data_IF_185089205702
#
_entry.id   IF_185089205702
#
_cell.length_a   1.000
_cell.length_b   1.000
_cell.length_c   1.000
_cell.angle_alpha   90.00
_cell.angle_beta   90.00
_cell.angle_gamma   90.00
#
_symmetry.space_group_name_H-M   'P 1'
#
loop_
_entity.id
_entity.type
_entity.pdbx_description
1 polymer ?
#
# COMPACT_ATOMS: atom_id res chain seq x y z
N UNK A 1 2.55 -67.88 37.24
CA UNK A 1 3.84 -68.49 37.08
C UNK A 1 4.30 -68.23 35.57
N UNK A 2 5.67 -68.12 35.54
CA UNK A 2 6.87 -68.16 34.50
C UNK A 2 6.80 -66.98 33.11
N UNK A 3 7.28 -66.04 33.18
CA UNK A 3 8.10 -64.99 32.22
C UNK A 3 8.49 -65.90 31.11
N UNK A 4 8.67 -65.52 29.89
CA UNK A 4 9.25 -65.42 29.25
C UNK A 4 9.73 -63.75 28.27
N UNK A 5 11.22 -63.50 28.53
CA UNK A 5 11.40 -61.98 28.15
C UNK A 5 12.35 -61.92 26.71
N UNK A 6 11.85 -61.54 25.72
CA UNK A 6 12.32 -61.00 24.46
C UNK A 6 12.87 -60.05 24.55
N UNK A 7 13.94 -60.18 24.53
CA UNK A 7 15.33 -58.79 24.65
C UNK A 7 15.78 -58.83 22.76
N UNK A 8 15.86 -57.99 23.04
CA UNK A 8 16.72 -57.17 21.51
C UNK A 8 18.05 -56.63 21.81
N UNK A 9 19.22 -57.01 20.59
CA UNK A 9 20.19 -56.47 20.39
C UNK A 9 20.82 -54.81 20.62
N UNK A 10 21.44 -54.25 21.48
CA UNK A 10 22.13 -53.27 21.80
C UNK A 10 22.80 -52.89 19.80
N UNK A 11 22.78 -51.90 19.17
CA UNK A 11 23.70 -51.74 18.33
C UNK A 11 24.90 -50.20 18.89
N UNK A 12 25.73 -50.07 19.38
CA UNK A 12 27.11 -49.23 19.56
C UNK A 12 27.37 -48.36 18.07
N UNK A 13 26.79 -46.91 18.63
CA UNK A 13 28.04 -46.46 17.63
C UNK A 13 28.46 -45.36 18.50
N UNK A 14 29.74 -45.12 17.57
CA UNK A 14 31.06 -44.55 18.52
C UNK A 14 30.91 -42.86 18.96
N UNK A 15 31.33 -42.72 19.96
CA UNK A 15 31.64 -41.47 20.57
C UNK A 15 33.19 -40.98 19.96
N UNK A 16 32.98 -40.03 18.77
CA UNK A 16 33.90 -39.49 18.34
C UNK A 16 34.08 -38.06 19.13
N UNK A 17 35.02 -37.95 20.28
CA UNK A 17 35.29 -36.84 21.07
C UNK A 17 35.57 -35.96 19.85
N UNK A 18 34.86 -34.74 20.19
CA UNK A 18 34.67 -33.33 19.47
C UNK A 18 35.50 -32.49 20.91
N UNK A 19 37.06 -31.94 20.97
CA UNK A 19 36.90 -31.55 21.73
C UNK A 19 36.13 -30.07 21.57
N UNK A 20 35.55 -29.69 22.76
CA UNK A 20 35.02 -28.27 22.89
C UNK A 20 36.13 -27.09 23.57
N UNK A 21 36.62 -26.72 22.48
CA UNK A 21 37.79 -25.41 22.09
C UNK A 21 36.10 -24.67 23.39
N UNK A 22 36.57 -24.35 24.46
CA UNK A 22 35.78 -22.93 24.63
C UNK A 22 36.25 -22.10 24.37
N UNK A 23 35.68 -21.26 23.76
CA UNK A 23 36.04 -19.76 23.10
C UNK A 23 34.88 -18.85 23.97
N UNK A 24 35.92 -17.94 25.10
CA UNK A 24 35.05 -17.13 25.18
C UNK A 24 34.46 -15.78 24.55
N UNK A 25 33.13 -16.07 24.76
CA UNK A 25 32.71 -14.68 24.09
C UNK A 25 32.95 -13.37 24.87
N UNK A 26 34.23 -12.64 24.48
CA UNK A 26 34.03 -11.32 24.63
C UNK A 26 33.09 -10.82 24.15
N UNK A 27 31.82 -9.94 24.99
CA UNK A 27 31.17 -9.42 24.58
C UNK A 27 31.40 -8.12 24.33
N UNK A 28 31.20 -7.75 22.97
CA UNK A 28 31.34 -6.49 21.93
C UNK A 28 30.22 -5.12 23.01
N UNK A 29 29.75 -5.35 24.09
CA UNK A 29 29.13 -4.00 24.59
C UNK A 29 30.28 -2.85 24.02
N UNK A 30 29.94 -2.10 22.85
CA UNK A 30 30.59 -0.73 22.88
C UNK A 30 29.39 -0.37 23.81
N UNK A 31 30.78 0.42 24.83
CA UNK A 31 30.24 1.45 25.62
C UNK A 31 29.43 2.54 25.14
N UNK A 32 29.57 2.59 23.84
CA UNK A 32 29.00 4.14 23.19
C UNK A 32 27.48 3.61 22.85
N UNK A 33 26.51 4.09 23.01
CA UNK A 33 25.05 4.11 23.47
C UNK A 33 24.57 4.46 21.82
N UNK A 34 25.74 5.38 21.27
CA UNK A 34 25.49 5.29 19.57
C UNK A 34 25.38 4.85 18.53
N UNK A 35 26.61 3.56 19.23
CA UNK A 35 27.00 2.80 18.36
C UNK A 35 25.88 1.36 17.99
N UNK A 36 25.03 1.82 16.99
CA UNK A 36 24.29 0.71 16.47
C UNK A 36 24.04 0.09 15.81
N UNK A 37 25.32 -1.35 14.95
CA UNK A 37 26.17 -1.94 14.30
C UNK A 37 24.45 -2.86 13.56
N UNK A 38 24.41 -2.09 12.27
CA UNK A 38 23.13 -2.31 11.48
C UNK A 38 23.76 -3.96 10.93
N UNK A 39 22.96 -5.30 10.90
CA UNK A 39 22.59 -6.43 10.15
C UNK A 39 21.99 -6.05 8.88
N UNK A 40 22.61 -5.66 7.97
CA UNK A 40 21.87 -5.80 6.61
C UNK A 40 21.63 -6.99 5.89
N UNK A 41 19.92 -6.65 5.53
CA UNK A 41 19.22 -7.78 5.07
C UNK A 41 18.10 -7.34 3.77
N UNK A 42 18.13 -7.37 2.72
CA UNK A 42 17.30 -7.50 1.50
C UNK A 42 17.24 -8.89 0.97
N UNK A 43 15.83 -9.17 1.40
CA UNK A 43 15.41 -10.69 0.52
C UNK A 43 14.24 -10.01 -1.32
N UNK A 44 15.49 -11.21 -2.28
CA UNK A 44 15.08 -10.87 -3.26
C UNK A 44 14.31 -11.89 -3.84
N UNK A 45 12.88 -12.15 -4.41
CA UNK A 45 11.84 -12.89 -5.21
C UNK A 45 12.64 -12.45 -6.53
N UNK A 46 12.95 -14.26 -7.14
CA UNK A 46 12.89 -14.75 -8.18
C UNK A 46 12.50 -14.02 -9.33
N UNK A 47 11.13 -13.13 -9.63
CA UNK A 47 10.58 -13.00 -10.59
C UNK A 47 10.92 -11.28 -11.69
N UNK A 48 11.99 -10.97 -11.29
CA UNK A 48 12.24 -9.53 -11.53
C UNK A 48 12.57 -9.88 -12.87
N UNK A 49 13.62 -11.14 -13.58
CA UNK A 49 13.98 -10.79 -14.82
C UNK A 49 15.71 -9.86 -14.62
N UNK A 50 16.12 -9.32 -13.49
CA UNK A 50 17.36 -8.98 -13.15
C UNK A 50 18.12 -9.94 -12.57
N UNK A 51 18.89 -10.19 -12.33
CA UNK A 51 19.88 -11.50 -11.72
C UNK A 51 20.74 -10.41 -10.65
N UNK A 52 19.87 -10.41 -9.41
CA UNK A 52 21.01 -10.18 -8.07
C UNK A 52 21.18 -10.86 -7.22
N UNK A 53 22.39 -11.37 -7.35
CA UNK A 53 23.18 -12.12 -6.27
C UNK A 53 22.47 -12.42 -5.06
N UNK A 54 22.31 -13.37 -3.97
CA UNK A 54 21.85 -13.36 -3.36
C UNK A 54 23.13 -13.37 -2.13
N UNK A 55 23.11 -13.00 -1.11
CA UNK A 55 24.21 -12.93 -0.23
C UNK A 55 24.11 -13.43 1.03
N UNK A 56 24.49 -13.96 1.73
CA UNK A 56 25.18 -15.24 2.81
C UNK A 56 24.67 -14.58 3.92
N UNK A 57 23.33 -14.77 4.63
CA UNK A 57 23.06 -14.37 6.15
C UNK A 57 24.21 -14.44 6.60
N UNK A 58 24.75 -13.56 7.88
CA UNK A 58 25.83 -13.20 9.29
C UNK A 58 24.63 -14.34 9.99
N UNK A 59 25.14 -14.50 11.28
CA UNK A 59 25.35 -15.92 12.10
C UNK A 59 23.98 -15.15 12.71
N UNK A 60 22.88 -15.52 13.05
CA UNK A 60 21.17 -15.44 13.44
C UNK A 60 21.73 -14.84 15.36
N UNK A 61 21.01 -13.64 15.61
CA UNK A 61 21.18 -13.81 17.09
C UNK A 61 19.96 -14.23 17.21
N UNK A 62 19.68 -15.18 18.41
CA UNK A 62 18.85 -15.72 18.92
C UNK A 62 17.19 -15.27 19.33
N UNK A 63 17.22 -13.89 19.08
CA UNK A 63 15.91 -12.69 19.58
C UNK A 63 14.76 -13.24 18.67
N UNK A 64 13.81 -13.74 19.17
CA UNK A 64 12.65 -13.90 18.88
C UNK A 64 11.35 -12.35 19.29
N UNK A 65 11.48 -12.06 17.92
CA UNK A 65 10.38 -11.03 17.91
C UNK A 65 8.92 -10.93 17.81
N UNK A 66 8.37 -10.84 18.92
CA UNK A 66 6.90 -10.76 19.13
C UNK A 66 6.32 -9.85 18.08
N UNK A 67 5.25 -10.45 17.81
CA UNK A 67 4.50 -10.13 16.48
C UNK A 67 2.95 -9.26 16.84
N UNK A 68 3.08 -8.01 16.93
CA UNK A 68 1.81 -7.51 17.44
C UNK A 68 -0.07 -7.20 16.45
N UNK A 69 -0.64 -7.84 16.75
CA UNK A 69 -1.66 -7.67 16.10
C UNK A 69 -2.48 -6.68 16.72
N UNK A 70 -2.30 -4.96 15.71
CA UNK A 70 -2.64 -4.06 16.72
C UNK A 70 -4.72 -4.02 16.00
N UNK A 71 -5.25 -4.77 15.88
CA UNK A 71 -6.37 -4.64 15.37
C UNK A 71 -7.08 -5.89 15.86
N UNK A 72 -6.57 -6.96 16.93
CA UNK A 72 -7.11 -8.42 17.06
C UNK A 72 -7.77 -8.98 16.22
N UNK A 73 -7.00 -8.74 14.79
CA UNK A 73 -7.78 -9.31 13.69
C UNK A 73 -7.95 -11.32 13.82
N UNK A 74 -7.35 -11.47 14.31
CA UNK A 74 -7.01 -13.38 15.18
C UNK A 74 -7.95 -13.36 15.63
N UNK A 75 -7.79 -12.88 16.98
CA UNK A 75 -9.31 -12.92 18.30
C UNK A 75 -10.33 -12.53 17.59
N UNK A 76 -10.87 -11.51 16.54
CA UNK A 76 -12.45 -11.03 16.11
C UNK A 76 -12.51 -12.45 15.39
N UNK A 77 -11.57 -13.13 14.43
CA UNK A 77 -12.34 -14.31 13.68
C UNK A 77 -12.63 -15.86 14.44
N UNK A 78 -11.75 -15.72 15.74
CA UNK A 78 -11.92 -16.99 16.89
C UNK A 78 -13.14 -16.94 17.21
N UNK A 79 -13.04 -15.41 18.17
CA UNK A 79 -14.46 -15.34 19.03
C UNK A 79 -15.97 -15.53 17.69
N UNK A 80 -16.11 -14.72 16.68
CA UNK A 80 -16.95 -15.25 15.54
C UNK A 80 -17.04 -16.74 15.62
N UNK A 81 -15.82 -17.57 15.15
CA UNK A 81 -15.81 -18.87 15.22
C UNK A 81 -16.72 -19.11 16.34
N UNK A 82 -16.32 -19.13 17.32
CA UNK A 82 -17.14 -19.60 18.70
C UNK A 82 -18.50 -19.62 19.16
N UNK A 83 -18.67 -18.01 18.79
CA UNK A 83 -20.50 -17.21 18.27
C UNK A 83 -21.41 -17.95 17.18
N UNK A 84 -20.87 -18.62 16.12
CA UNK A 84 -20.86 -19.33 15.17
C UNK A 84 -21.24 -20.90 15.03
N UNK A 85 -20.65 -21.51 16.13
CA UNK A 85 -20.73 -22.76 16.35
C UNK A 85 -22.06 -23.30 16.14
N UNK A 86 -22.88 -23.25 16.61
CA UNK A 86 -24.61 -23.57 16.56
C UNK A 86 -25.04 -22.97 15.42
N UNK A 87 -24.33 -22.66 14.13
CA UNK A 87 -25.60 -21.58 13.16
C UNK A 87 -25.07 -19.81 13.69
N UNK A 88 -25.08 -19.25 12.48
CA UNK A 88 -24.81 -17.68 12.32
C UNK A 88 -26.79 -17.06 12.81
N UNK A 89 -26.15 -16.16 13.62
CA UNK A 89 -27.30 -15.81 14.25
C UNK A 89 -27.95 -14.79 13.06
N UNK A 90 -29.56 -14.58 13.08
CA UNK A 90 -30.16 -13.56 12.04
C UNK A 90 -30.04 -13.99 10.79
N UNK A 91 -29.61 -15.47 10.56
CA UNK A 91 -29.87 -15.59 9.00
C UNK A 91 -30.64 -17.58 9.25
N UNK A 92 -31.02 -17.83 7.79
CA UNK A 92 -31.70 -19.20 7.97
C UNK A 92 -30.82 -20.12 8.02
N UNK A 93 -30.98 -21.38 8.88
CA UNK A 93 -29.88 -22.17 9.35
C UNK A 93 -29.74 -22.90 7.02
N UNK A 94 -30.26 -22.93 6.91
CA UNK A 94 -29.52 -23.76 5.30
C UNK A 94 -28.28 -22.26 4.73
N UNK A 95 -28.62 -20.87 5.12
CA UNK A 95 -27.34 -20.04 4.56
C UNK A 95 -26.58 -20.07 5.34
N UNK A 96 -26.40 -20.17 7.01
CA UNK A 96 -25.69 -20.95 7.76
C UNK A 96 -24.92 -21.72 7.33
N UNK A 97 -25.16 -23.10 7.33
CA UNK A 97 -24.57 -24.04 6.79
C UNK A 97 -23.78 -23.99 5.46
N UNK A 98 -23.95 -23.30 4.92
CA UNK A 98 -23.73 -23.51 3.19
C UNK A 98 -22.52 -21.68 3.88
N UNK A 99 -22.57 -20.75 4.67
CA UNK A 99 -21.61 -19.89 4.76
C UNK A 99 -20.21 -20.71 5.51
N UNK A 100 -20.86 -21.49 7.03
CA UNK A 100 -20.20 -21.85 8.28
C UNK A 100 -19.16 -23.24 7.06
N UNK A 101 -19.38 -24.23 6.06
CA UNK A 101 -18.82 -24.81 5.54
C UNK A 101 -17.85 -24.44 4.30
N UNK A 102 -17.97 -23.06 3.72
CA UNK A 102 -17.28 -21.86 2.97
C UNK A 102 -15.95 -21.56 3.53
N UNK A 103 -16.30 -20.64 4.90
CA UNK A 103 -15.34 -20.25 5.50
C UNK A 103 -14.24 -21.87 6.17
N UNK A 104 -14.91 -22.71 6.53
CA UNK A 104 -14.19 -23.66 7.37
C UNK A 104 -13.30 -24.29 5.96
N UNK A 105 -13.58 -24.10 4.90
CA UNK A 105 -13.15 -24.75 3.66
C UNK A 105 -12.14 -23.89 3.43
N UNK A 106 -12.32 -22.53 3.43
CA UNK A 106 -11.32 -21.54 3.46
C UNK A 106 -10.02 -21.24 4.03
N UNK A 107 -10.64 -21.83 5.37
CA UNK A 107 -9.67 -22.13 6.25
C UNK A 107 -8.55 -23.17 6.39
N UNK A 108 -9.17 -23.91 6.09
CA UNK A 108 -8.56 -25.35 5.94
C UNK A 108 -7.58 -24.87 4.14
N UNK A 109 -8.37 -24.24 3.71
CA UNK A 109 -6.83 -23.89 2.41
C UNK A 109 -7.75 -25.05 1.49
N UNK A 110 -8.69 -25.76 1.31
CA UNK A 110 -9.32 -26.57 0.54
C UNK A 110 -10.48 -25.92 -0.26
N UNK A 111 -10.64 -26.34 -1.61
CA UNK A 111 -11.82 -25.90 -2.81
C UNK A 111 -11.56 -24.02 -2.78
N UNK A 112 -10.25 -23.92 -2.90
CA UNK A 112 -9.81 -22.29 -3.24
C UNK A 112 -10.01 -22.16 -4.96
N UNK A 113 -9.91 -20.72 -5.11
CA UNK A 113 -9.66 -20.46 -6.55
C UNK A 113 -8.30 -20.92 -6.98
N UNK A 114 -8.32 -21.46 -8.32
CA UNK A 114 -6.75 -21.28 -8.91
C UNK A 114 -6.02 -20.43 -9.41
N UNK A 115 -6.69 -19.53 -9.49
CA UNK A 115 -6.17 -17.74 -9.62
C UNK A 115 -5.39 -17.48 -8.22
N UNK A 116 -6.28 -18.14 -6.80
CA UNK A 116 -5.48 -17.46 -5.84
C UNK A 116 -4.37 -17.83 -5.79
N UNK A 117 -3.57 -17.56 -4.66
CA UNK A 117 -2.64 -18.28 -4.03
C UNK A 117 -3.37 -19.64 -3.14
N UNK A 118 -2.58 -20.70 -3.17
CA UNK A 118 -3.22 -22.07 -2.52
C UNK A 118 -2.91 -22.01 -1.13
N UNK A 119 -3.48 -22.82 -0.57
CA UNK A 119 -3.69 -23.21 0.73
C UNK A 119 -4.18 -21.93 1.70
N UNK A 120 -4.27 -22.09 3.24
CA UNK A 120 -5.11 -21.53 4.05
C UNK A 120 -5.52 -19.92 3.98
N UNK A 121 -6.90 -19.92 4.13
CA UNK A 121 -6.96 -18.26 4.12
C UNK A 121 -6.51 -17.14 5.64
N UNK A 122 -6.45 -16.22 5.94
CA UNK A 122 -5.87 -15.61 6.93
C UNK A 122 -7.61 -15.24 7.91
N UNK A 123 -6.78 -15.12 9.14
CA UNK A 123 -7.75 -14.68 9.74
C UNK A 123 -8.93 -13.49 9.78
N UNK A 124 -7.85 -12.25 9.14
CA UNK A 124 -8.67 -11.42 8.94
C UNK A 124 -9.56 -11.75 7.18
N UNK A 125 -9.18 -12.76 6.27
CA UNK A 125 -9.80 -12.68 5.34
C UNK A 125 -10.71 -13.31 5.90
N UNK A 126 -10.64 -14.62 6.30
CA UNK A 126 -12.17 -15.22 6.84
C UNK A 126 -13.00 -14.59 7.72
N UNK A 127 -12.52 -14.04 8.76
CA UNK A 127 -13.66 -13.23 9.37
C UNK A 127 -14.68 -11.97 8.27
N UNK A 128 -14.09 -11.03 7.27
CA UNK A 128 -14.21 -10.34 6.08
C UNK A 128 -15.62 -11.48 5.33
N UNK A 129 -15.20 -12.93 5.39
CA UNK A 129 -16.01 -13.16 4.48
C UNK A 129 -17.42 -14.04 5.20
N UNK A 130 -16.99 -13.92 6.34
CA UNK A 130 -18.25 -14.90 7.27
C UNK A 130 -19.01 -13.49 7.39
N UNK A 131 -18.10 -12.28 8.10
CA UNK A 131 -19.36 -11.16 7.92
C UNK A 131 -20.27 -10.57 6.74
N UNK A 132 -19.38 -10.81 6.05
CA UNK A 132 -19.68 -9.77 4.38
C UNK A 132 -21.18 -10.92 4.00
N UNK A 133 -20.74 -12.20 3.81
CA UNK A 133 -22.00 -13.16 3.52
C UNK A 133 -23.17 -13.27 4.33
N UNK A 134 -22.80 -13.34 5.71
CA UNK A 134 -24.09 -13.09 6.43
C UNK A 134 -24.99 -12.07 6.28
N UNK A 135 -24.39 -10.89 6.01
CA UNK A 135 -24.93 -10.16 5.89
C UNK A 135 -25.78 -9.87 4.08
N UNK A 136 -25.03 -10.71 3.17
CA UNK A 136 -25.73 -10.88 1.98
C UNK A 136 -26.83 -12.05 2.38
N UNK A 137 -26.69 -12.65 2.81
CA UNK A 137 -28.05 -13.57 3.24
C UNK A 137 -29.11 -13.29 4.42
N UNK A 138 -28.77 -11.99 5.51
CA UNK A 138 -29.49 -10.90 5.93
C UNK A 138 -30.27 -10.16 4.87
N UNK A 139 -29.80 -9.39 3.56
CA UNK A 139 -30.25 -8.73 2.60
C UNK A 139 -31.56 -10.00 1.67
N UNK A 140 -30.76 -10.84 1.41
CA UNK A 140 -31.42 -11.66 0.28
C UNK A 140 -32.82 -12.43 1.01
N UNK A 141 -32.75 -12.29 2.23
CA UNK A 141 -34.00 -13.07 3.32
C UNK A 141 -35.00 -11.60 3.23
N UNK A 142 -34.66 -10.60 3.27
CA UNK A 142 -35.07 -9.49 3.73
C UNK A 142 -35.73 -9.11 2.08
N UNK A 143 -35.10 -8.90 1.57
CA UNK A 143 -35.30 -8.32 -0.14
C UNK A 143 -36.10 -9.15 -1.12
N UNK A 144 -35.74 -10.32 -1.18
CA UNK A 144 -36.52 -11.38 -1.91
C UNK A 144 -36.53 -12.21 -1.41
N UNK A 145 -37.01 -12.63 -0.44
CA UNK A 145 -37.96 -13.56 0.14
C UNK A 145 -37.13 -14.94 0.10
N UNK A 146 -36.05 -15.25 0.12
CA UNK A 146 -35.28 -16.17 -0.53
C UNK A 146 -34.54 -16.96 0.47
N UNK A 147 -35.35 -17.94 1.28
CA UNK A 147 -34.14 -18.67 2.48
C UNK A 147 -33.24 -19.12 2.27
N UNK A 148 -32.71 -19.51 0.83
CA UNK A 148 -31.29 -20.04 0.90
C UNK A 148 -30.73 -19.62 -0.48
N UNK A 149 -29.18 -19.51 -0.99
CA UNK A 149 -28.43 -19.30 -1.26
C UNK A 149 -28.44 -20.16 -2.32
N UNK A 150 -29.04 -21.09 -2.69
CA UNK A 150 -29.11 -22.28 -4.03
C UNK A 150 -30.11 -22.02 -4.54
N UNK A 151 -31.48 -21.02 -3.93
CA UNK A 151 -32.38 -20.73 -4.98
C UNK A 151 -32.53 -19.45 -5.54
N UNK A 152 -31.31 -18.87 -5.56
CA UNK A 152 -31.42 -17.39 -6.10
C UNK A 152 -30.90 -17.24 -7.49
N UNK A 153 -32.10 -16.36 -7.77
CA UNK A 153 -31.46 -16.23 -9.64
C UNK A 153 -30.60 -14.90 -9.55
N UNK A 154 -30.59 -15.14 -11.31
CA UNK A 154 -29.54 -13.28 -11.15
C UNK A 154 -30.04 -12.23 -10.91
N UNK A 155 -30.94 -12.10 -11.39
CA UNK A 155 -31.49 -10.69 -11.36
C UNK A 155 -31.84 -10.46 -9.57
N UNK A 156 -31.94 -11.57 -8.83
CA UNK A 156 -32.06 -11.37 -7.57
C UNK A 156 -30.52 -10.43 -6.71
N UNK A 157 -29.50 -11.19 -7.27
CA UNK A 157 -27.64 -10.65 -6.82
C UNK A 157 -27.69 -9.05 -7.83
N UNK A 158 -27.80 -9.13 -8.89
CA UNK A 158 -27.90 -7.94 -9.42
C UNK A 158 -28.90 -6.98 -9.03
N UNK A 159 -29.51 -6.79 -8.81
CA UNK A 159 -30.46 -5.88 -8.32
C UNK A 159 -30.47 -5.56 -6.78
N UNK A 160 -29.79 -6.45 -6.03
CA UNK A 160 -29.52 -6.33 -4.32
C UNK A 160 -28.67 -5.86 -4.37
N UNK A 161 -27.38 -5.77 -5.49
CA UNK A 161 -25.84 -4.94 -5.47
C UNK A 161 -25.68 -3.81 -5.79
N UNK A 162 -27.01 -3.34 -7.12
CA UNK A 162 -27.12 -2.41 -7.10
C UNK A 162 -27.90 -1.13 -6.39
N UNK A 163 -28.84 -1.67 -5.70
CA UNK A 163 -29.38 -1.31 -4.96
C UNK A 163 -28.42 -1.06 -3.68
N UNK A 164 -27.62 -1.85 -3.63
CA UNK A 164 -26.50 -1.15 -2.47
C UNK A 164 -25.39 -0.59 -3.07
N UNK A 165 -25.23 -0.24 -4.06
CA UNK A 165 -24.30 0.32 -4.74
C UNK A 165 -25.11 1.82 -4.84
N UNK A 166 -26.31 2.11 -5.22
CA UNK A 166 -26.93 3.52 -5.44
C UNK A 166 -27.36 4.04 -3.95
N UNK A 167 -27.11 3.30 -2.99
CA UNK A 167 -27.62 3.64 -1.92
C UNK A 167 -29.28 3.44 -1.40
N UNK A 168 -30.33 2.76 -2.28
CA UNK A 168 -31.23 2.16 -1.99
C UNK A 168 -31.41 1.85 -0.55
N UNK A 169 -30.36 0.73 -0.77
CA UNK A 169 -30.26 -0.33 0.13
C UNK A 169 -28.92 0.21 1.65
N UNK A 170 -29.92 0.72 2.55
CA UNK A 170 -29.06 1.22 3.51
C UNK A 170 -28.43 0.49 4.79
N UNK A 171 -27.21 0.49 5.11
CA UNK A 171 -26.66 -0.35 6.42
C UNK A 171 -27.54 -0.18 7.77
N UNK A 172 -27.09 -0.32 8.66
CA UNK A 172 -27.47 -0.76 9.65
C UNK A 172 -27.33 0.77 10.61
N UNK A 173 -26.67 1.42 9.98
CA UNK A 173 -26.50 2.19 10.62
C UNK A 173 -27.34 3.86 9.72
N UNK A 174 -28.10 3.13 8.77
CA UNK A 174 -29.09 4.29 8.10
C UNK A 174 -28.61 4.84 6.99
N UNK A 175 -27.41 4.64 6.62
CA UNK A 175 -26.42 5.50 5.86
C UNK A 175 -25.92 4.72 4.66
N UNK A 176 -26.29 4.90 3.37
CA UNK A 176 -25.28 4.39 2.26
C UNK A 176 -24.15 3.41 2.57
N UNK A 177 -24.02 2.28 1.94
CA UNK A 177 -22.88 1.31 2.18
C UNK A 177 -21.36 2.24 1.68
N UNK A 178 -20.37 2.42 2.25
CA UNK A 178 -19.35 2.94 1.48
C UNK A 178 -18.30 2.02 0.79
N UNK A 179 -18.51 0.89 0.67
CA UNK A 179 -17.94 -0.12 0.11
C UNK A 179 -18.43 -1.57 -0.71
N UNK A 180 -19.65 -1.35 -1.11
CA UNK A 180 -20.58 -2.38 -1.81
C UNK A 180 -19.22 -3.23 -2.07
N UNK A 181 -18.59 -3.24 -2.67
CA UNK A 181 -17.75 -4.09 -3.66
C UNK A 181 -16.94 -4.77 -3.04
N UNK A 182 -16.88 -4.73 -1.41
CA UNK A 182 -15.73 -5.56 -0.97
C UNK A 182 -17.42 -6.85 -0.83
N UNK A 183 -18.54 -6.96 -0.57
CA UNK A 183 -19.73 -7.97 -0.71
C UNK A 183 -19.65 -8.13 -1.87
N UNK A 184 -19.28 -7.69 -2.74
CA UNK A 184 -19.66 -8.31 -4.30
C UNK A 184 -18.50 -9.48 -4.60
N UNK A 185 -17.41 -8.82 -4.30
CA UNK A 185 -16.02 -9.91 -4.50
C UNK A 185 -15.96 -10.61 -3.35
N UNK A 186 -16.45 -11.08 -2.31
CA UNK A 186 -16.48 -11.71 -1.52
C UNK A 186 -17.95 -12.58 -1.32
N UNK A 187 -19.30 -12.27 -1.83
CA UNK A 187 -19.87 -12.89 -2.54
C UNK A 187 -19.56 -13.71 -4.23
N UNK A 188 -18.94 -13.24 -4.62
CA UNK A 188 -18.63 -14.11 -5.84
C UNK A 188 -17.43 -15.43 -5.98
N UNK A 189 -16.85 -14.77 -4.69
CA UNK A 189 -15.67 -16.12 -3.79
C UNK A 189 -16.54 -17.04 -3.54
N UNK A 190 -17.69 -16.66 -3.09
CA UNK A 190 -18.63 -17.72 -2.70
C UNK A 190 -19.18 -18.68 -3.57
N UNK A 191 -19.87 -17.42 -4.42
CA UNK A 191 -20.26 -18.32 -5.41
C UNK A 191 -19.79 -19.02 -6.50
N UNK A 192 -18.34 -19.25 -6.84
CA UNK A 192 -17.45 -20.07 -7.65
C UNK A 192 -17.19 -21.27 -6.28
N UNK A 193 -16.92 -20.76 -5.57
CA UNK A 193 -17.14 -22.14 -4.56
C UNK A 193 -17.98 -23.15 -4.77
N UNK A 194 -19.35 -22.31 -4.79
CA UNK A 194 -20.37 -23.04 -4.03
C UNK A 194 -20.88 -24.11 -5.82
N UNK A 195 -20.28 -23.13 -6.68
CA UNK A 195 -20.81 -24.23 -8.33
C UNK A 195 -19.91 -25.24 -8.08
N UNK A 196 -18.37 -24.68 -7.91
CA UNK A 196 -17.65 -26.08 -7.62
C UNK A 196 -17.82 -27.02 -6.63
N UNK A 197 -18.47 -26.85 -5.69
CA UNK A 197 -19.04 -27.81 -4.72
C UNK A 197 -20.39 -28.31 -4.81
N UNK A 198 -20.84 -28.66 -5.71
CA UNK A 198 -22.41 -28.90 -6.32
C UNK A 198 -21.80 -29.48 -7.64
N UNK A 199 -20.67 -29.26 -8.26
CA UNK A 199 -20.62 -30.08 -9.91
C UNK A 199 -19.35 -31.19 -9.31
N UNK A 200 -19.32 -30.88 -7.87
CA UNK A 200 -18.50 -32.30 -7.09
C UNK A 200 -19.25 -33.40 -6.69
N UNK A 201 -20.37 -32.55 -6.09
CA UNK A 201 -21.41 -33.54 -5.46
C UNK A 201 -22.26 -34.59 -6.41
N UNK A 202 -22.47 -33.52 -8.01
CA UNK A 202 -23.17 -34.19 -9.12
C UNK A 202 -22.38 -35.54 -9.52
N UNK A 203 -20.83 -35.04 -9.79
CA UNK A 203 -20.02 -36.37 -10.30
C UNK A 203 -19.89 -37.19 -9.29
N UNK A 204 -20.10 -37.31 -8.13
CA UNK A 204 -19.80 -38.19 -7.39
C UNK A 204 -21.09 -38.94 -7.49
N UNK A 205 -22.72 -37.93 -7.35
CA UNK A 205 -23.45 -39.36 -7.74
C UNK A 205 -23.80 -39.83 -8.87
N UNK A 206 -23.11 -39.06 -10.25
CA UNK A 206 -23.14 -39.73 -10.87
C UNK A 206 -22.68 -41.48 -11.48
N UNK A 207 -21.10 -41.03 -10.74
CA UNK A 207 -20.14 -42.44 -10.34
C UNK A 207 -20.81 -43.22 -9.09
N UNK A 208 -21.53 -43.01 -8.58
CA UNK A 208 -21.68 -44.03 -7.52
C UNK A 208 -23.50 -44.26 -7.98
N UNK A 209 -24.66 -44.24 -8.87
CA UNK A 209 -25.49 -44.42 -9.21
C UNK A 209 -26.31 -44.42 -10.61
N UNK A 210 -24.74 -43.78 -10.95
CA UNK A 210 -25.32 -43.87 -12.64
C UNK A 210 -25.99 -42.73 -12.98
N UNK A 211 -26.49 -41.94 -12.33
CA UNK A 211 -27.66 -40.82 -12.53
C UNK A 211 -27.67 -39.50 -11.14
N UNK A 212 -27.90 -38.81 -11.27
CA UNK A 212 -28.10 -37.38 -10.60
C UNK A 212 -29.52 -36.95 -10.73
N UNK A 213 -30.32 -36.49 -9.59
CA UNK A 213 -31.18 -35.56 -9.85
C UNK A 213 -30.70 -34.26 -9.35
N UNK A 214 -29.29 -33.62 -9.09
CA UNK A 214 -29.09 -32.71 -8.74
C UNK A 214 -29.25 -31.70 -10.22
N UNK A 215 -29.80 -30.25 -9.95
CA UNK A 215 -29.75 -29.71 -10.78
C UNK A 215 -28.03 -28.23 -10.98
N UNK A 216 -28.21 -28.35 -12.51
CA UNK A 216 -26.84 -27.50 -12.30
C UNK A 216 -26.73 -26.37 -12.05
N UNK A 217 -25.55 -25.98 -10.92
CA UNK A 217 -26.07 -24.31 -10.52
C UNK A 217 -25.61 -23.59 -11.74
N UNK A 218 -26.20 -22.59 -12.08
CA UNK A 218 -26.05 -21.08 -12.90
C UNK A 218 -24.55 -20.18 -12.10
N UNK A 219 -24.53 -19.63 -13.30
CA UNK A 219 -22.80 -18.98 -12.97
C UNK A 219 -24.09 -17.36 -13.07
N UNK A 220 -24.44 -17.12 -11.76
CA UNK A 220 -25.37 -16.04 -11.29
C UNK A 220 -24.27 -14.78 -11.56
N UNK A 221 -23.31 -14.54 -10.98
CA UNK A 221 -22.19 -13.62 -10.79
C UNK A 221 -21.85 -13.04 -12.05
N UNK A 222 -21.26 -13.55 -13.26
CA UNK A 222 -20.90 -13.71 -14.27
C UNK A 222 -20.67 -11.81 -14.60
N UNK A 223 -21.74 -11.06 -14.26
CA UNK A 223 -22.58 -9.79 -14.99
C UNK A 223 -22.56 -8.80 -13.72
N UNK A 224 -21.91 -9.04 -12.49
CA UNK A 224 -22.09 -8.28 -11.56
C UNK A 224 -21.37 -7.03 -11.81
N UNK A 225 -21.60 -6.08 -11.66
CA UNK A 225 -20.88 -5.14 -11.83
C UNK A 225 -19.44 -5.19 -11.06
N UNK A 226 -18.36 -4.95 -11.10
CA UNK A 226 -17.01 -5.23 -10.11
C UNK A 226 -16.25 -4.00 -10.09
N UNK A 227 -16.92 -2.74 -10.94
CA UNK A 227 -16.10 -1.36 -10.69
C UNK A 227 -16.24 -1.08 -9.39
N UNK A 228 -15.09 -0.32 -8.77
CA UNK A 228 -14.37 -0.03 -7.22
C UNK A 228 -14.54 1.24 -7.52
N UNK A 229 -16.28 2.42 -7.01
CA UNK A 229 -15.34 3.68 -6.67
C UNK A 229 -13.74 4.60 -6.11
N UNK A 230 -13.67 5.08 -6.44
CA UNK A 230 -11.89 5.54 -6.17
C UNK A 230 -12.04 6.04 -4.98
N UNK A 231 -11.83 5.11 -3.70
CA UNK A 231 -11.91 6.05 -2.69
C UNK A 231 -11.20 7.35 -2.31
N UNK A 232 -12.19 7.88 -1.31
CA UNK A 232 -11.45 9.42 -1.14
C UNK A 232 -10.95 9.03 0.03
N UNK A 233 -10.03 10.24 0.41
CA UNK A 233 -8.63 10.28 1.82
C UNK A 233 -8.80 11.49 2.07
N UNK A 234 -8.10 11.77 3.08
CA UNK A 234 -7.92 13.31 4.01
C UNK A 234 -6.24 13.48 3.26
N UNK A 235 -6.28 14.58 2.49
CA UNK A 235 -4.46 15.13 2.37
C UNK A 235 -4.55 15.98 3.12
N UNK A 236 -3.21 16.03 3.56
CA UNK A 236 -2.47 17.12 3.48
C UNK A 236 -0.86 17.85 3.19
N UNK A 237 -0.41 18.93 3.15
CA UNK A 237 0.77 18.93 3.06
C UNK A 237 1.75 18.98 4.06
N UNK A 238 2.99 18.96 4.02
CA UNK A 238 4.11 18.75 4.75
C UNK A 238 4.03 20.28 5.58
N UNK A 239 4.00 21.09 5.55
CA UNK A 239 3.69 22.46 5.77
C UNK A 239 2.82 22.44 6.71
N UNK A 240 1.46 21.92 5.97
CA UNK A 240 0.01 21.76 7.06
C UNK A 240 0.65 20.56 7.89
N UNK A 241 1.29 19.93 7.98
CA UNK A 241 1.70 18.95 9.18
C UNK A 241 2.55 19.95 9.96
N UNK A 242 3.53 20.46 9.74
CA UNK A 242 4.47 21.16 10.47
C UNK A 242 3.67 22.24 11.60
N UNK A 243 2.44 22.75 10.83
CA UNK A 243 1.72 23.88 11.84
C UNK A 243 1.00 22.99 12.66
N UNK A 244 0.74 21.71 12.35
CA UNK A 244 0.28 20.80 13.79
C UNK A 244 0.92 20.07 14.14
N UNK A 245 1.95 19.89 14.49
CA UNK A 245 2.79 19.46 15.36
C UNK A 245 2.99 20.14 16.58
N UNK A 246 3.33 21.34 16.49
CA UNK A 246 3.13 22.07 18.16
C UNK A 246 1.44 21.65 19.05
N UNK A 247 0.51 21.15 18.22
CA UNK A 247 -0.52 20.38 18.79
C UNK A 247 -0.17 19.16 19.59
N UNK A 248 0.64 18.55 19.09
CA UNK A 248 0.96 16.88 19.37
C UNK A 248 1.16 16.81 20.41
N UNK A 249 1.34 15.97 21.33
CA UNK A 249 2.32 15.85 22.57
C UNK A 249 3.42 14.77 21.60
N UNK A 250 4.74 15.06 22.69
CA UNK A 250 6.45 15.44 21.75
C UNK A 250 6.36 13.85 21.02
N UNK A 251 5.65 12.52 22.17
CA UNK A 251 5.90 11.52 21.54
C UNK A 251 4.63 11.36 20.21
N UNK A 252 3.29 11.67 20.23
CA UNK A 252 3.04 12.09 18.97
C UNK A 252 3.04 12.46 17.56
N UNK A 253 4.17 13.49 18.22
CA UNK A 253 4.46 14.40 16.98
C UNK A 253 5.62 13.35 15.74
N UNK A 254 6.54 12.50 17.12
CA UNK A 254 7.82 12.05 16.54
C UNK A 254 7.13 10.92 15.78
N UNK A 255 5.60 10.18 16.11
CA UNK A 255 5.14 9.60 15.59
C UNK A 255 4.48 9.55 13.76
N UNK A 256 3.79 10.84 14.20
CA UNK A 256 3.09 11.55 12.99
C UNK A 256 4.48 12.05 12.02
N UNK A 257 5.60 12.57 12.06
CA UNK A 257 6.36 12.62 11.13
C UNK A 257 6.74 11.58 10.72
N UNK A 258 6.97 10.57 11.08
CA UNK A 258 7.61 8.98 11.00
C UNK A 258 6.17 8.53 10.22
N UNK A 259 5.44 8.36 10.33
CA UNK A 259 4.42 7.88 9.60
C UNK A 259 4.78 8.62 8.36
N UNK A 260 4.80 9.84 8.45
CA UNK A 260 4.55 10.78 6.72
C UNK A 260 6.08 10.33 5.90
N UNK A 261 6.96 10.55 6.69
CA UNK A 261 8.36 10.44 6.24
C UNK A 261 8.68 8.88 5.43
N UNK A 262 8.03 7.97 6.19
CA UNK A 262 8.47 6.48 6.25
C UNK A 262 7.75 5.92 5.66
N UNK A 263 6.25 6.74 5.06
CA UNK A 263 4.88 6.18 4.21
C UNK A 263 4.71 4.36 5.11
N UNK A 264 5.43 4.40 5.79
CA UNK A 264 4.66 2.37 6.00
C UNK A 264 3.60 2.60 7.01
N UNK A 265 2.69 0.72 6.75
CA UNK A 265 1.39 0.67 6.88
C UNK A 265 1.06 1.11 8.40
N UNK A 266 -0.06 2.04 8.60
CA UNK A 266 -0.56 2.40 10.37
C UNK A 266 -1.60 1.52 10.02
N UNK A 267 -1.68 0.81 11.17
CA UNK A 267 -0.89 0.51 12.42
C UNK A 267 -0.14 -0.86 12.09
N UNK A 268 -0.37 -1.80 11.47
CA UNK A 268 0.67 -2.89 11.38
C UNK A 268 1.85 -3.17 11.41
N UNK A 269 2.50 -2.17 10.41
CA UNK A 269 3.62 -2.10 10.47
C UNK A 269 4.36 -1.15 11.23
N UNK A 270 4.16 -0.33 11.65
CA UNK A 270 4.54 0.87 12.46
C UNK A 270 4.66 0.32 14.43
N UNK A 271 3.34 -0.48 14.53
CA UNK A 271 3.02 -1.19 15.69
C UNK A 271 3.88 -2.61 15.74
N UNK A 272 4.87 -3.16 15.07
CA UNK A 272 5.78 -4.06 15.12
C UNK A 272 7.14 -3.58 14.74
N UNK A 273 7.65 -2.11 14.31
CA UNK A 273 8.92 -1.91 14.43
C UNK A 273 9.51 -2.03 15.69
N UNK A 274 10.68 -2.42 15.99
CA UNK A 274 11.92 -2.60 17.15
C UNK A 274 13.08 -1.22 16.78
N UNK A 275 13.82 -0.85 17.69
CA UNK A 275 14.80 -0.29 17.62
C UNK A 275 16.13 -0.62 17.30
N UNK A 276 15.62 -2.52 16.72
CA UNK A 276 16.68 -3.21 16.55
C UNK A 276 16.86 -2.84 14.83
N UNK A 277 15.03 -2.77 14.38
CA UNK A 277 14.66 -2.32 13.00
C UNK A 277 15.20 -1.20 12.40
N UNK A 278 15.83 -0.37 13.14
CA UNK A 278 16.76 0.93 12.74
C UNK A 278 18.35 0.54 12.65
N UNK A 279 19.03 0.84 11.66
CA UNK A 279 20.17 1.22 11.66
C UNK A 279 20.76 2.65 11.06
N UNK A 280 21.95 3.10 11.20
CA UNK A 280 22.98 4.43 11.25
C UNK A 280 23.76 3.98 10.21
N UNK A 281 23.90 4.80 8.67
CA UNK A 281 24.57 4.73 7.73
C UNK A 281 24.75 5.97 6.81
N UNK A 282 26.25 6.08 6.91
CA UNK A 282 26.47 8.18 6.98
C UNK A 282 25.21 8.64 7.23
N UNK A 283 25.63 8.69 8.54
CA UNK A 283 24.81 9.54 9.85
C UNK A 283 23.21 9.82 9.32
N UNK A 284 22.60 8.54 8.57
CA UNK A 284 21.39 8.79 7.89
C UNK A 284 20.75 7.64 8.52
N UNK A 285 19.48 7.84 9.55
CA UNK A 285 18.52 6.69 9.87
C UNK A 285 18.24 5.69 8.59
N UNK A 286 18.05 4.60 8.80
CA UNK A 286 17.86 3.51 7.89
C UNK A 286 16.65 3.06 8.46
N UNK A 287 15.33 2.38 8.24
CA UNK A 287 14.64 1.89 8.53
C UNK A 287 14.32 0.32 7.75
N UNK A 288 14.58 -0.36 8.38
CA UNK A 288 14.32 -1.72 8.18
C UNK A 288 12.95 -2.79 8.34
N UNK A 289 12.00 -2.72 7.39
CA UNK A 289 11.04 -3.41 7.66
C UNK A 289 10.56 -5.23 7.08
N UNK A 290 10.83 -5.69 8.11
CA UNK A 290 10.88 -7.30 8.04
C UNK A 290 9.76 -7.91 7.32
N UNK A 291 9.96 -8.66 7.04
CA UNK A 291 9.50 -9.57 5.68
C UNK A 291 8.19 -10.21 6.69
N UNK A 292 7.95 -10.60 7.65
CA UNK A 292 6.92 -10.73 8.36
C UNK A 292 6.03 -10.13 9.03
N UNK A 293 6.54 -8.60 8.99
CA UNK A 293 5.93 -7.89 9.45
C UNK A 293 5.45 -7.20 8.20
N UNK A 294 5.71 -7.24 6.75
CA UNK A 294 5.41 -6.80 5.66
C UNK A 294 4.29 -7.14 5.03
N UNK A 295 3.62 -6.39 4.78
CA UNK A 295 2.06 -7.02 4.27
C UNK A 295 2.53 -7.73 2.76
N UNK A 296 3.45 -7.21 2.24
CA UNK A 296 3.89 -7.27 0.83
C UNK A 296 5.43 -7.74 0.91
N UNK A 297 6.43 -7.29 0.73
CA UNK A 297 7.71 -7.98 0.92
C UNK A 297 8.80 -6.61 2.16
N UNK A 298 9.56 -7.64 2.58
CA UNK A 298 10.34 -6.56 3.24
C UNK A 298 11.04 -5.94 2.74
N UNK A 299 11.71 -4.66 3.06
CA UNK A 299 12.13 -3.03 2.84
C UNK A 299 13.34 -2.33 3.64
N UNK A 300 14.12 -1.73 2.69
CA UNK A 300 14.92 -1.05 3.56
C UNK A 300 14.94 0.22 3.37
N UNK A 301 15.10 1.22 3.58
CA UNK A 301 14.93 2.71 2.90
C UNK A 301 15.47 3.84 4.01
N UNK A 302 16.00 4.96 4.14
CA UNK A 302 16.35 6.10 4.74
C UNK A 302 14.93 6.98 4.95
N UNK A 303 15.18 7.79 6.77
CA UNK A 303 14.07 8.77 6.79
C UNK A 303 14.86 9.93 6.36
N UNK A 304 13.74 10.78 6.04
CA UNK A 304 14.21 12.44 4.99
C UNK A 304 14.25 13.70 5.81
N UNK A 305 12.86 13.35 6.68
CA UNK A 305 12.21 14.35 7.52
C UNK A 305 12.57 14.42 9.23
N UNK A 306 12.81 13.37 9.85
CA UNK A 306 12.60 12.93 11.12
C UNK A 306 13.51 12.00 11.87
N UNK A 307 14.78 11.52 10.92
CA UNK A 307 15.76 11.24 11.40
C UNK A 307 16.30 11.95 12.87
N UNK A 308 16.64 12.93 13.15
CA UNK A 308 16.51 14.15 14.10
C UNK A 308 15.65 13.39 15.71
N UNK A 309 14.40 13.87 14.83
CA UNK A 309 13.34 13.55 15.95
C UNK A 309 13.31 12.17 16.38
N UNK A 310 13.69 11.23 15.51
CA UNK A 310 13.65 9.75 16.39
C UNK A 310 14.40 9.68 17.20
N UNK A 311 15.79 9.70 16.81
CA UNK A 311 17.35 10.27 17.19
C UNK A 311 17.17 10.02 18.90
N UNK A 312 16.52 11.51 18.99
CA UNK A 312 15.96 12.19 20.48
C UNK A 312 15.27 11.63 21.02
N UNK A 313 14.04 11.00 20.28
CA UNK A 313 13.14 10.53 21.23
C UNK A 313 13.54 8.90 21.53
N UNK A 314 14.61 8.28 20.96
CA UNK A 314 15.31 6.96 22.01
C UNK A 314 15.67 7.60 22.72
N UNK A 315 16.49 8.18 22.68
CA UNK A 315 17.74 8.69 23.75
C UNK A 315 16.89 9.28 24.85
N UNK A 316 15.94 10.03 24.95
CA UNK A 316 14.82 10.78 25.62
C UNK A 316 13.94 9.73 26.62
N UNK A 317 13.68 8.42 25.65
CA UNK A 317 12.61 7.41 26.63
C UNK A 317 13.97 6.32 26.83
N UNK A 318 14.90 6.28 26.62
CA UNK A 318 16.30 5.40 26.99
C UNK A 318 15.55 3.84 26.39
N UNK A 319 15.56 4.13 25.15
CA UNK A 319 14.72 2.84 24.32
C UNK A 319 16.04 1.44 24.38
N UNK A 320 15.99 0.31 24.45
CA UNK A 320 16.68 -0.45 23.92
C UNK A 320 16.60 -1.28 22.87
N UNK A 321 17.54 -1.84 21.90
CA UNK A 321 17.39 -2.43 20.95
C UNK A 321 15.97 -3.65 20.80
N UNK A 322 15.71 -3.89 21.54
CA UNK A 322 14.58 -5.31 21.72
C UNK A 322 13.35 -4.55 22.00
N UNK A 323 13.41 -3.09 22.35
CA UNK A 323 11.72 -2.36 22.59
C UNK A 323 11.22 -2.02 21.12
N UNK A 324 10.21 -1.93 21.14
CA UNK A 324 9.35 -1.30 20.10
C UNK A 324 9.76 0.23 19.99
N UNK A 325 9.71 0.52 18.78
CA UNK A 325 10.15 1.58 18.09
C UNK A 325 8.12 2.37 19.26
N UNK A 326 7.59 2.04 19.00
CA UNK A 326 6.60 3.07 19.34
C UNK A 326 5.80 2.46 20.40
N UNK A 327 6.13 1.69 21.46
CA UNK A 327 5.54 0.95 22.66
C UNK A 327 3.98 1.69 22.85
N UNK A 328 3.65 3.20 22.94
CA UNK A 328 2.86 4.06 23.52
C UNK A 328 1.56 4.10 22.15
N UNK A 329 2.02 3.70 21.05
CA UNK A 329 1.47 3.71 19.90
C UNK A 329 -0.19 3.51 20.34
N UNK A 330 -1.35 3.48 20.32
CA UNK A 330 -2.87 2.88 20.04
C UNK A 330 -3.44 3.99 18.79
N UNK A 331 -3.88 3.10 17.82
CA UNK A 331 -4.58 3.97 16.89
C UNK A 331 -5.43 4.80 16.69
N UNK A 332 -6.49 4.42 17.96
CA UNK A 332 -7.96 4.33 17.72
C UNK A 332 -7.51 6.22 19.01
N UNK A 333 -6.44 5.93 19.97
CA UNK A 333 -6.27 7.12 20.71
C UNK A 333 -5.28 8.57 19.39
N UNK A 334 -4.11 7.41 18.93
CA UNK A 334 -3.61 8.79 17.90
C UNK A 334 -4.47 9.15 16.45
N UNK A 335 -5.08 8.40 16.00
CA UNK A 335 -6.26 9.16 14.83
C UNK A 335 -7.43 10.07 16.00
N UNK A 336 -7.57 9.78 17.01
CA UNK A 336 -8.38 11.20 17.69
C UNK A 336 -7.98 12.32 18.15
N UNK A 337 -6.62 12.13 18.48
CA UNK A 337 -5.80 13.42 18.78
C UNK A 337 -5.26 14.02 17.15
N UNK A 338 -4.93 13.31 16.37
CA UNK A 338 -4.52 14.11 15.12
C UNK A 338 -5.59 15.01 14.56
N UNK A 339 -7.08 14.01 14.58
CA UNK A 339 -8.06 15.07 14.58
C UNK A 339 -8.73 16.48 14.66
N UNK A 340 -8.26 15.79 16.28
CA UNK A 340 -8.87 17.14 16.58
C UNK A 340 -7.60 18.66 16.30
N UNK A 341 -6.27 17.90 16.33
CA UNK A 341 -5.08 19.02 16.08
C UNK A 341 -5.27 19.55 14.72
N UNK A 342 -5.77 18.57 13.86
CA UNK A 342 -5.84 19.51 12.69
C UNK A 342 -7.10 19.82 12.72
N UNK A 343 -8.63 19.62 13.30
CA UNK A 343 -9.42 20.81 13.23
C UNK A 343 -9.47 21.94 13.59
N UNK A 344 -8.68 22.01 15.12
CA UNK A 344 -8.47 22.73 15.96
C UNK A 344 -7.23 24.19 14.97
N UNK A 345 -6.61 23.69 14.00
CA UNK A 345 -5.47 24.69 13.41
C UNK A 345 -6.14 25.11 12.15
N UNK A 346 -6.88 24.20 11.38
CA UNK A 346 -7.89 24.93 10.22
C UNK A 346 -9.05 24.43 9.83
N UNK A 347 -9.75 24.29 10.79
CA UNK A 347 -11.13 23.94 10.49
C UNK A 347 -11.34 22.10 10.10
N UNK A 348 -13.20 21.57 10.00
CA UNK A 348 -13.26 20.85 9.73
C UNK A 348 -13.78 20.61 8.08
N UNK A 349 -12.41 21.10 7.24
CA UNK A 349 -12.86 21.29 6.27
C UNK A 349 -12.42 20.13 5.11
N UNK A 350 -13.20 20.22 4.08
CA UNK A 350 -12.80 19.42 3.13
C UNK A 350 -11.31 19.43 2.25
N UNK A 351 -11.05 18.35 2.33
CA UNK A 351 -9.38 18.17 2.05
C UNK A 351 -9.68 17.80 0.08
N UNK A 352 -8.53 18.30 -0.49
CA UNK A 352 -8.33 17.94 -1.93
C UNK A 352 -8.56 16.36 -2.08
N UNK A 353 -8.70 15.72 -1.01
CA UNK A 353 -8.19 13.83 -1.30
C UNK A 353 -10.03 13.61 -0.87
N UNK A 354 -10.75 14.51 -1.11
CA UNK A 354 -12.44 14.36 -0.63
C UNK A 354 -12.96 14.02 0.17
N UNK A 355 -11.88 14.25 1.78
CA UNK A 355 -12.86 13.65 2.77
C UNK A 355 -12.40 14.76 4.15
N UNK A 356 -13.17 14.72 4.95
CA UNK A 356 -12.88 16.22 5.76
C UNK A 356 -11.93 15.84 6.87
N UNK A 357 -11.07 16.43 7.56
CA UNK A 357 -10.33 16.53 8.67
C UNK A 357 -10.35 15.43 10.11
N UNK A 358 -12.07 15.55 9.94
CA UNK A 358 -12.65 14.60 10.83
C UNK A 358 -12.51 13.02 10.74
N UNK A 359 -12.41 13.21 9.82
CA UNK A 359 -12.20 11.82 8.68
C UNK A 359 -10.65 11.14 9.00
N UNK A 360 -9.84 12.03 9.61
CA UNK A 360 -8.02 11.69 9.14
C UNK A 360 -7.92 10.19 9.98
N UNK A 361 -7.04 9.63 9.75
CA UNK A 361 -6.39 7.79 10.23
C UNK A 361 -5.10 8.55 10.06
N UNK A 362 -4.40 7.22 10.58
CA UNK A 362 -3.14 7.33 10.51
C UNK A 362 -2.42 7.00 8.95
N UNK A 363 -3.59 5.90 8.30
CA UNK A 363 -3.55 5.91 6.56
C UNK A 363 -3.21 6.55 5.80
N UNK A 364 -3.82 7.99 6.08
CA UNK A 364 -3.94 9.50 5.32
C UNK A 364 -1.92 9.95 5.22
N UNK A 365 -1.31 9.80 6.51
CA UNK A 365 0.14 9.76 6.14
C UNK A 365 0.77 9.65 5.40
N UNK A 366 0.39 8.29 4.87
CA UNK A 366 0.97 7.03 3.58
C UNK A 366 0.28 7.87 2.59
N UNK A 367 -0.64 8.58 2.44
CA UNK A 367 -1.09 9.22 1.07
C UNK A 367 -0.29 10.63 1.01
N UNK A 368 -0.48 11.59 2.29
CA UNK A 368 -0.07 13.15 2.23
C UNK A 368 1.61 12.96 1.79
N UNK A 369 2.40 11.63 2.46
CA UNK A 369 3.80 11.90 2.30
C UNK A 369 4.05 11.18 1.30
N UNK A 370 3.62 10.22 0.78
CA UNK A 370 3.87 9.65 -0.64
C UNK A 370 3.82 10.28 -1.77
N UNK A 371 2.49 11.87 -1.30
CA UNK A 371 2.53 12.82 -2.83
C UNK A 371 3.62 13.59 -2.29
N UNK A 372 4.27 14.38 -1.01
CA UNK A 372 5.34 14.99 -0.56
C UNK A 372 6.88 14.50 -1.14
N UNK A 373 7.20 13.24 -1.03
CA UNK A 373 8.10 12.34 -1.37
C UNK A 373 8.22 12.10 -2.94
N UNK A 374 6.78 12.21 -3.88
CA UNK A 374 6.72 11.97 -5.20
C UNK A 374 7.00 13.65 -5.68
N UNK A 375 6.73 14.63 -5.04
CA UNK A 375 6.89 15.49 -6.20
C UNK A 375 8.27 16.79 -5.91
N UNK A 376 9.51 15.54 -4.49
CA UNK A 376 10.66 16.01 -4.17
C UNK A 376 11.17 15.31 -5.87
N UNK A 377 12.54 16.28 -6.31
CA UNK A 377 13.11 16.20 -7.14
C UNK A 377 14.25 15.22 -7.15
N UNK A 378 14.34 14.38 -7.98
CA UNK A 378 15.47 13.26 -7.73
C UNK A 378 14.77 11.53 -6.94
N UNK A 379 13.36 11.71 -6.63
CA UNK A 379 12.94 10.56 -6.19
C UNK A 379 12.80 9.73 -7.28
N UNK A 380 12.95 8.78 -7.72
CA UNK A 380 12.35 7.74 -8.89
C UNK A 380 11.13 7.13 -8.13
N UNK A 381 10.10 7.04 -9.01
CA UNK A 381 8.82 6.26 -8.83
C UNK A 381 8.94 4.65 -8.23
N UNK A 382 10.35 3.71 -8.54
CA UNK A 382 10.58 3.06 -8.30
C UNK A 382 11.48 2.86 -6.73
N UNK A 383 11.90 3.89 -6.49
CA UNK A 383 12.28 3.94 -4.90
C UNK A 383 11.28 4.14 -3.77
N UNK A 384 10.24 5.37 -4.74
CA UNK A 384 9.07 5.12 -3.66
C UNK A 384 7.77 3.92 -3.68
N UNK A 385 7.82 3.33 -4.87
CA UNK A 385 7.80 1.47 -4.85
C UNK A 385 7.74 0.96 -3.77
N UNK A 386 9.16 0.54 -3.75
CA UNK A 386 10.13 0.23 -2.82
C UNK A 386 9.64 0.49 -0.95
N UNK A 387 9.98 2.21 -0.89
CA UNK A 387 9.74 2.44 0.12
C UNK A 387 7.88 2.41 0.78
N UNK A 388 7.54 2.52 -0.23
CA UNK A 388 5.99 2.29 0.40
C UNK A 388 5.70 0.51 -0.14
N UNK A 389 6.25 -0.39 -0.27
CA UNK A 389 6.05 -1.58 -0.53
C UNK A 389 5.24 -1.77 -1.13
N UNK A 390 5.44 -0.76 -2.46
CA UNK A 390 3.97 -0.73 -3.21
C UNK A 390 4.48 -2.25 -4.86
N UNK A 391 3.43 -2.91 -5.04
CA UNK A 391 3.75 -4.09 -6.27
C UNK A 391 3.35 -3.83 -7.42
N UNK A 392 2.06 -2.71 -7.65
CA UNK A 392 2.06 -1.98 -8.99
C UNK A 392 2.02 -0.41 -8.85
N UNK A 393 2.19 -0.16 -9.77
CA UNK A 393 2.46 1.70 -10.28
C UNK A 393 0.98 2.25 -9.95
N UNK A 394 0.03 1.63 -10.40
CA UNK A 394 -1.65 2.00 -10.50
C UNK A 394 -1.85 2.52 -9.07
N UNK A 395 -1.44 2.33 -8.00
CA UNK A 395 -1.55 2.27 -6.52
C UNK A 395 -0.76 3.66 -6.07
N UNK A 396 0.06 3.85 -6.51
CA UNK A 396 1.09 5.42 -6.75
C UNK A 396 0.29 6.49 -7.53
N UNK A 397 -0.17 5.79 -8.38
CA UNK A 397 -0.81 7.05 -9.36
C UNK A 397 -2.17 7.12 -8.73
N UNK A 398 -2.98 6.36 -8.03
CA UNK A 398 -4.14 6.31 -7.33
C UNK A 398 -3.96 7.70 -6.21
N UNK A 399 -2.90 7.90 -5.66
CA UNK A 399 -2.77 8.59 -4.50
C UNK A 399 -2.03 10.03 -5.05
N UNK A 400 -1.73 9.99 -6.41
CA UNK A 400 -1.07 11.60 -6.93
C UNK A 400 -1.78 11.85 -7.86
N UNK A 401 -3.25 11.22 -8.48
CA UNK A 401 -3.72 11.86 -9.65
C UNK A 401 -4.27 13.20 -9.11
N UNK A 402 -4.63 13.25 -8.03
CA UNK A 402 -5.42 15.06 -8.10
C UNK A 402 -3.94 15.88 -7.73
N UNK A 403 -3.17 15.39 -8.39
CA UNK A 403 -1.93 16.49 -8.16
C UNK A 403 -1.20 16.59 -9.67
N UNK A 404 -2.36 16.18 -10.63
CA UNK A 404 -1.87 16.14 -12.18
C UNK A 404 -0.83 14.74 -12.71
N UNK A 405 0.23 13.98 -11.31
CA UNK A 405 0.74 12.90 -11.61
C UNK A 405 0.31 11.61 -11.82
N UNK A 406 -1.13 11.28 -12.34
CA UNK A 406 -1.07 10.05 -12.92
C UNK A 406 -0.31 9.40 -13.96
N UNK A 407 0.45 10.68 -15.07
CA UNK A 407 1.02 9.84 -16.14
C UNK A 407 0.75 10.63 -17.04
N UNK A 408 -0.59 11.55 -16.53
CA UNK A 408 -1.37 11.33 -18.54
C UNK A 408 -0.75 13.08 -18.52
N UNK A 409 -0.25 12.68 -20.15
CA UNK A 409 0.34 13.98 -20.40
C UNK A 409 -1.33 15.08 -20.97
N UNK A 410 -1.63 15.43 -20.25
CA UNK A 410 -2.88 16.40 -20.95
C UNK A 410 -2.05 17.49 -21.74
N UNK A 411 -2.80 17.34 -23.22
CA UNK A 411 -2.46 18.29 -24.49
C UNK A 411 -2.52 19.66 -24.72
N UNK A 412 -2.94 20.42 -23.42
CA UNK A 412 -3.28 21.69 -22.99
C UNK A 412 -2.29 22.02 -21.97
N UNK A 413 -1.47 20.86 -21.68
CA UNK A 413 -0.04 21.04 -20.68
C UNK A 413 1.16 21.16 -20.99
N UNK A 414 0.67 20.38 -22.39
CA UNK A 414 2.08 20.48 -23.41
C UNK A 414 1.93 21.59 -24.24
N UNK A 415 1.07 22.45 -24.32
CA UNK A 415 1.01 23.86 -24.92
C UNK A 415 2.11 24.42 -23.37
N UNK A 416 3.05 24.55 -23.74
CA UNK A 416 4.37 25.34 -23.05
C UNK A 416 3.25 26.37 -22.90
N UNK A 417 3.24 26.99 -21.45
CA UNK A 417 2.68 28.80 -21.33
C UNK A 417 4.41 29.17 -21.78
N UNK A 418 4.72 29.41 -22.39
CA UNK A 418 5.90 30.19 -22.38
C UNK A 418 5.74 31.32 -21.63
N UNK A 419 7.16 30.22 -20.55
CA UNK A 419 7.64 30.87 -18.97
C UNK A 419 8.42 31.63 -20.52
N UNK A 420 7.86 32.71 -20.19
CA UNK A 420 8.58 34.14 -21.12
C UNK A 420 9.65 34.05 -20.02
N UNK A 421 11.15 33.30 -20.64
CA UNK A 421 12.13 33.04 -19.86
C UNK A 421 13.21 34.07 -20.15
N UNK A 422 13.15 35.50 -19.08
CA UNK A 422 13.18 37.24 -19.53
C UNK A 422 14.75 36.92 -19.92
N UNK A 423 15.70 35.48 -19.53
CA UNK A 423 16.77 35.62 -20.21
C UNK A 423 17.09 34.56 -21.05
N UNK A 424 15.87 34.00 -21.74
CA UNK A 424 16.05 33.84 -23.42
C UNK A 424 15.83 35.22 -24.29
N UNK A 425 14.41 35.72 -23.85
CA UNK A 425 14.35 36.97 -24.98
C UNK A 425 15.42 38.10 -24.73
N UNK A 426 16.02 38.16 -23.24
CA UNK A 426 17.48 39.21 -23.26
C UNK A 426 18.80 38.54 -24.08
N UNK A 427 18.47 37.07 -24.15
CA UNK A 427 19.79 36.86 -25.20
C UNK A 427 19.51 37.42 -26.36
N UNK A 428 18.60 37.01 -27.25
CA UNK A 428 18.12 37.02 -28.37
C UNK A 428 17.72 38.56 -28.47
N UNK A 429 17.67 39.67 -27.78
CA UNK A 429 17.74 41.22 -27.77
C UNK A 429 19.28 41.69 -28.00
N UNK A 430 20.07 40.83 -27.17
CA UNK A 430 21.93 40.85 -27.24
C UNK A 430 21.93 40.36 -28.58
N UNK A 431 21.75 39.47 -28.97
CA UNK A 431 22.44 38.97 -30.16
C UNK A 431 21.85 39.86 -31.15
N UNK A 432 20.55 40.18 -31.20
CA UNK A 432 19.99 41.19 -32.52
C UNK A 432 20.59 42.82 -32.18
N UNK A 433 21.33 42.90 -31.07
CA UNK A 433 21.65 44.46 -31.11
C UNK A 433 23.54 44.17 -31.25
N UNK A 434 23.73 42.69 -31.27
CA UNK A 434 25.24 42.57 -31.42
C UNK A 434 25.22 42.30 -33.24
N UNK A 435 24.12 41.88 -33.85
CA UNK A 435 23.95 41.67 -35.45
C UNK A 435 23.80 43.33 -35.88
N UNK A 436 23.19 44.25 -35.40
CA UNK A 436 22.94 45.54 -35.37
C UNK A 436 24.26 46.10 -35.73
N UNK A 437 24.97 46.00 -34.80
CA UNK A 437 26.33 46.61 -34.70
C UNK A 437 27.20 46.12 -35.76
N UNK A 438 27.18 44.69 -36.29
CA UNK A 438 27.90 44.22 -36.77
C UNK A 438 28.06 44.59 -38.46
N UNK A 439 26.41 45.14 -38.39
CA UNK A 439 25.97 45.54 -39.75
C UNK A 439 26.28 46.76 -39.83
N UNK A 440 26.60 47.22 -39.12
CA UNK A 440 27.01 48.93 -39.24
C UNK A 440 28.25 49.17 -39.82
N UNK A 441 29.17 48.47 -39.02
CA UNK A 441 30.52 48.07 -38.67
C UNK A 441 30.38 47.55 -40.69
N UNK A 442 30.20 46.15 -41.17
CA UNK A 442 30.20 45.88 -42.45
C UNK A 442 29.72 47.07 -43.31
N UNK A 443 28.87 47.80 -43.08
CA UNK A 443 28.46 48.71 -44.20
C UNK A 443 29.31 50.08 -44.52
N UNK A 444 30.27 50.45 -42.90
CA UNK A 444 31.30 51.56 -42.94
C UNK A 444 32.44 51.05 -43.57
N UNK A 445 32.94 49.57 -43.68
CA UNK A 445 34.15 49.03 -44.36
C UNK A 445 33.63 49.13 -46.04
N UNK A 446 32.30 49.32 -46.19
CA UNK A 446 31.95 48.36 -47.32
C UNK A 446 32.15 50.01 -48.48
N UNK A 447 31.81 51.09 -47.69
CA UNK A 447 31.92 52.66 -47.73
C UNK A 447 32.86 52.90 -47.63
N UNK A 448 33.76 52.53 -47.14
CA UNK A 448 35.18 53.28 -47.18
C UNK A 448 36.30 52.32 -48.56
N UNK A 449 35.59 50.98 -48.61
CA UNK A 449 36.79 50.19 -49.76
C UNK A 449 36.12 50.02 -51.05
N UNK A 450 34.74 50.65 -51.35
CA UNK A 450 34.19 51.17 -52.37
C UNK A 450 34.57 52.32 -52.98
N UNK A 451 35.34 52.09 -53.81
CA UNK A 451 35.93 53.27 -54.82
C UNK A 451 34.75 53.75 -55.85
N UNK A 452 35.06 55.06 -56.27
CA UNK A 452 33.74 55.76 -56.74
C UNK A 452 33.60 54.99 -58.16
N UNK A 453 31.80 55.19 -58.01
CA UNK A 453 31.12 54.29 -58.70
C UNK A 453 30.33 52.94 -58.73
N UNK A 454 30.20 52.63 -57.61
CA UNK A 454 29.33 51.89 -56.54
C UNK A 454 27.92 52.11 -56.51
N UNK A 455 26.91 52.22 -56.56
CA UNK A 455 25.14 52.42 -56.24
C UNK A 455 25.01 52.20 -54.64
N UNK A 456 25.03 52.34 -53.62
CA UNK A 456 24.90 51.86 -52.71
C UNK A 456 23.02 51.58 -52.64
N UNK A 457 22.71 52.14 -53.23
CA UNK A 457 20.96 51.35 -53.35
C UNK A 457 20.47 50.42 -53.55
N UNK A 458 21.25 49.40 -54.16
CA UNK A 458 21.35 48.13 -54.37
C UNK A 458 21.48 47.16 -53.48
N UNK A 459 22.28 47.44 -51.92
CA UNK A 459 21.84 46.93 -51.09
C UNK A 459 21.08 46.41 -50.24
N UNK A 460 20.29 47.50 -50.24
CA UNK A 460 18.55 47.67 -49.43
C UNK A 460 17.67 46.39 -49.86
N UNK A 461 17.84 46.16 -51.32
CA UNK A 461 16.44 45.06 -51.44
C UNK A 461 17.39 43.36 -51.19
N UNK A 462 18.16 43.59 -50.50
CA UNK A 462 18.81 41.93 -50.62
C UNK A 462 17.67 41.66 -49.47
N UNK A 463 16.75 40.40 -49.63
CA UNK A 463 15.35 40.09 -49.26
C UNK A 463 16.00 39.35 -47.61
N UNK A 464 15.18 40.08 -47.01
CA UNK A 464 15.33 39.55 -45.20
C UNK A 464 14.39 38.51 -44.95
N UNK A 465 15.21 37.33 -44.69
CA UNK A 465 13.92 36.15 -44.15
C UNK A 465 13.81 36.89 -42.77
N UNK A 466 12.95 37.37 -42.62
CA UNK A 466 12.45 37.78 -41.19
C UNK A 466 11.29 36.65 -41.39
N UNK A 467 12.30 35.63 -39.99
CA UNK A 467 11.78 34.64 -39.04
C UNK A 467 10.41 35.40 -38.67
N UNK A 468 9.50 35.71 -39.41
CA UNK A 468 8.09 35.80 -38.31
C UNK A 468 7.25 34.61 -37.48
N UNK A 469 7.70 34.52 -36.32
CA UNK A 469 6.84 33.81 -35.12
C UNK A 469 5.52 33.72 -35.60
N UNK A 470 4.85 32.68 -36.43
CA UNK A 470 3.52 33.36 -36.36
C UNK A 470 2.56 32.67 -35.07
N UNK A 471 2.14 33.41 -34.33
CA UNK A 471 1.42 33.28 -33.70
C UNK A 471 -0.10 32.47 -33.59
N UNK A 472 -0.37 31.51 -33.74
CA UNK A 472 -2.08 31.16 -33.95
C UNK A 472 -2.41 31.32 -32.52
N UNK A 473 -3.59 31.75 -32.85
CA UNK A 473 -4.57 31.81 -31.93
C UNK A 473 -5.27 30.51 -31.70
#
# INVERSE_FOLDING_TARGET
>A
MVSENNTSPSSKRDEKGVKKQQMNPEIYLSEDPNKIEAVSHIPTKKNSGIGFKSYKMGPKTSFSYKYIDPLKKRQLYETWKKKTKNGIPGITQANSDLILKFVGEMELGINVSKLSKPGKRSPTRLHSLGYHLRRVAELVEQYHNKKCFADLQREDIHKLFDDMKEGRILSKKGTPYLSPDDYIRDFICFWNWFMKIEALKREKDILKKGKTNRKEVFNIIEYLNRARKENKFVYFTYDQLKQVLPHLTKNFRVLALFLFDSIVRSPSEASNLYISDLGIEKDEVFVNIRQEVSKTYGRKFNLVLCDDEVKEYIKRNKLGPQDLLFPFYKMKTFNKTLQKAFIKVFGDMMTPGGKPYSELTGYAFRHSGACYLRSLRGVSIDKLMVRGGWSNLRRINYYTRFLGLDGRIERERLIEQPEINENMMKVVQTQNEEIAKLRKEILQIISVTIKEGFEISQLKELPLQEVKVVQNA
#
